data_IF_479270957100
#
_entry.id   IF_479270957100
#
_cell.length_a   1.000
_cell.length_b   1.000
_cell.length_c   1.000
_cell.angle_alpha   90.00
_cell.angle_beta   90.00
_cell.angle_gamma   90.00
#
_symmetry.space_group_name_H-M   'P 1'
#
loop_
_entity.id
_entity.type
_entity.pdbx_description
1 polymer ?
#
# COMPACT_ATOMS: atom_id res chain seq x y z
N UNK A 1 7.54 -8.20 -11.13
CA UNK A 1 7.04 -8.40 -9.80
C UNK A 1 7.77 -7.60 -9.22
N UNK A 2 9.06 -6.75 -10.17
CA UNK A 2 10.03 -5.88 -8.59
C UNK A 2 9.44 -4.34 -8.46
N UNK A 3 7.78 -4.10 -9.25
CA UNK A 3 6.69 -2.69 -8.51
C UNK A 3 6.31 -3.52 -7.56
N UNK A 4 5.41 -4.56 -7.58
CA UNK A 4 4.63 -4.86 -6.60
C UNK A 4 5.18 -5.33 -5.27
N UNK A 5 6.95 -5.81 -5.52
CA UNK A 5 7.69 -5.86 -4.07
C UNK A 5 8.05 -4.49 -3.76
N UNK A 6 8.42 -3.13 -3.99
CA UNK A 6 8.88 -2.06 -4.14
C UNK A 6 7.54 -1.33 -2.92
N UNK A 7 5.88 -1.60 -4.37
CA UNK A 7 4.85 -0.90 -3.32
C UNK A 7 4.34 -1.57 -2.28
N UNK A 8 4.75 -2.77 -1.64
CA UNK A 8 4.49 -3.72 -0.68
C UNK A 8 5.46 -2.68 0.73
N UNK A 9 6.62 -3.21 0.33
CA UNK A 9 7.76 -3.05 1.14
C UNK A 9 7.32 -1.16 1.45
N UNK A 10 6.86 -0.24 0.78
CA UNK A 10 6.73 0.94 1.22
C UNK A 10 4.91 0.88 1.67
N UNK A 11 3.97 0.33 1.94
CA UNK A 11 2.64 0.00 2.27
C UNK A 11 3.52 -0.47 3.61
N UNK A 12 4.47 -1.36 4.09
CA UNK A 12 4.44 -1.48 5.34
C UNK A 12 5.27 -0.59 6.06
N UNK A 13 6.58 0.27 5.40
CA UNK A 13 6.92 1.66 5.93
C UNK A 13 5.79 2.21 6.83
N UNK A 14 4.47 2.81 5.58
CA UNK A 14 3.31 3.51 6.32
C UNK A 14 2.71 3.09 7.24
N UNK A 15 2.53 1.50 7.46
CA UNK A 15 1.94 1.04 8.57
C UNK A 15 2.15 0.88 10.03
N UNK A 16 3.91 1.52 10.00
CA UNK A 16 4.61 1.90 10.56
C UNK A 16 4.24 2.99 11.19
N UNK A 17 3.81 3.58 10.67
CA UNK A 17 3.10 5.44 11.07
C UNK A 17 2.31 5.16 12.13
N UNK A 18 1.36 3.88 11.91
CA UNK A 18 -0.18 3.94 12.31
C UNK A 18 -0.12 3.95 13.77
N UNK A 19 -0.82 4.18 15.02
CA UNK A 19 -1.24 3.36 15.80
C UNK A 19 -0.97 2.26 16.23
N UNK A 20 -0.33 2.00 16.96
CA UNK A 20 0.71 0.38 17.28
C UNK A 20 -0.66 -0.78 17.40
N UNK A 21 -1.54 -0.41 17.96
CA UNK A 21 -2.77 -1.09 18.19
C UNK A 21 -3.81 -1.68 16.88
N UNK A 22 -2.78 -0.95 15.82
CA UNK A 22 -3.62 -0.58 14.50
C UNK A 22 -2.58 -1.50 13.54
N UNK A 23 -1.71 -1.25 13.67
CA UNK A 23 -0.50 -1.76 12.95
C UNK A 23 -0.75 -3.45 12.18
N UNK A 24 -0.90 -4.53 13.52
CA UNK A 24 -1.53 -5.77 13.29
C UNK A 24 -2.17 -6.02 12.27
N UNK A 25 -3.12 -5.15 12.37
CA UNK A 25 -4.39 -5.74 11.22
C UNK A 25 -3.89 -4.70 9.75
N UNK A 26 -3.47 -3.93 9.61
CA UNK A 26 -2.97 -3.38 8.65
C UNK A 26 -1.62 -4.36 7.54
N UNK A 27 -1.08 -4.68 8.31
CA UNK A 27 0.08 -5.35 8.26
C UNK A 27 -0.40 -6.52 7.71
N UNK A 28 -1.37 -7.69 8.65
CA UNK A 28 -1.82 -8.47 7.49
C UNK A 28 -2.75 -8.10 6.45
N UNK A 29 -3.19 -7.62 6.48
CA UNK A 29 -4.30 -6.75 5.40
C UNK A 29 -3.11 -6.30 3.78
N UNK A 30 -1.87 -5.98 4.36
CA UNK A 30 -1.27 -5.67 3.32
C UNK A 30 -0.71 -6.58 2.42
N UNK A 31 -0.44 -7.93 3.68
CA UNK A 31 0.00 -8.91 3.28
C UNK A 31 -1.06 -10.15 2.47
N UNK A 32 -1.49 -10.03 2.92
CA UNK A 32 -3.35 -10.87 1.92
C UNK A 32 -3.30 -10.71 0.81
N UNK A 33 -3.84 -9.11 0.27
CA UNK A 33 -3.48 -8.32 -0.65
C UNK A 33 -2.14 -8.96 -1.66
N UNK A 34 -1.67 -8.50 -1.08
CA UNK A 34 -0.01 -8.71 -2.01
C UNK A 34 -0.13 -10.25 -2.49
N UNK A 35 0.03 -11.12 -1.56
CA UNK A 35 -0.57 -12.32 -1.94
C UNK A 35 -1.46 -13.20 -2.91
N UNK A 36 -2.79 -12.37 -2.55
CA UNK A 36 -4.04 -12.75 -3.32
C UNK A 36 -3.67 -12.39 -4.90
N UNK A 37 -2.68 -11.11 -5.46
CA UNK A 37 -3.10 -10.84 -6.31
C UNK A 37 -1.42 -10.84 -7.56
N UNK A 38 -0.97 -12.02 -6.75
CA UNK A 38 0.32 -12.61 -7.03
C UNK A 38 0.66 -13.21 -8.64
N UNK A 39 -0.80 -13.48 -9.15
CA UNK A 39 -0.93 -14.26 -10.05
C UNK A 39 -2.12 -13.39 -11.33
N UNK A 40 -2.08 -12.24 -10.65
CA UNK A 40 -2.91 -11.67 -11.66
C UNK A 40 -2.32 -10.77 -12.81
N UNK A 41 -3.29 -10.52 -13.74
CA UNK A 41 -2.37 -10.28 -15.62
C UNK A 41 -2.30 -8.66 -15.12
N UNK A 42 -0.57 -8.78 -16.26
CA UNK A 42 -0.01 -7.73 -16.10
C UNK A 42 -1.07 -6.88 -16.66
N UNK A 43 -2.01 -6.90 -17.17
CA UNK A 43 -3.01 -5.68 -17.85
C UNK A 43 -4.05 -4.92 -16.54
N UNK A 44 -4.30 -5.55 -15.33
CA UNK A 44 -5.04 -5.35 -14.53
C UNK A 44 -3.99 -4.92 -13.14
N UNK A 45 -2.95 -5.04 -13.17
CA UNK A 45 -1.84 -5.06 -12.45
C UNK A 45 -1.90 -3.19 -12.10
N UNK A 46 -1.90 -2.51 -13.17
CA UNK A 46 -1.46 -1.08 -13.11
C UNK A 46 -3.48 -0.37 -12.09
N UNK A 47 -3.85 -0.73 -12.50
CA UNK A 47 -5.44 -1.00 -11.26
C UNK A 47 -5.09 -1.19 -10.29
N UNK A 48 -4.51 -2.24 -9.49
CA UNK A 48 -4.18 -2.49 -8.88
C UNK A 48 -3.18 -1.70 -7.70
N UNK A 49 -1.95 -1.37 -8.45
CA UNK A 49 -1.48 -0.27 -8.04
C UNK A 49 -1.87 1.00 -7.56
N UNK A 50 -3.05 1.57 -8.44
CA UNK A 50 -3.71 3.47 -8.39
C UNK A 50 -4.65 2.49 -7.33
N UNK A 51 -5.19 1.51 -6.52
CA UNK A 51 -6.15 0.95 -5.60
C UNK A 51 -5.24 0.92 -4.38
N UNK A 52 -4.00 0.42 -4.35
CA UNK A 52 -3.25 0.32 -3.30
C UNK A 52 -2.61 1.69 -2.82
N UNK A 53 -2.82 3.07 -4.24
CA UNK A 53 -2.36 4.58 -3.46
C UNK A 53 -3.65 4.51 -2.88
N UNK A 54 -4.49 4.40 -3.23
CA UNK A 54 -5.53 5.36 -2.79
C UNK A 54 -6.14 4.94 -1.73
N UNK A 55 -5.97 3.02 -1.49
CA UNK A 55 -6.55 2.89 -0.05
C UNK A 55 -5.47 3.03 1.17
N UNK A 56 -3.76 3.14 0.82
CA UNK A 56 -3.44 3.57 1.40
C UNK A 56 -3.11 5.36 1.83
N UNK A 57 -3.56 6.24 1.19
CA UNK A 57 -4.64 7.46 1.51
C UNK A 57 -5.48 7.36 2.56
N UNK A 58 -6.28 6.48 2.21
CA UNK A 58 -7.41 6.55 3.08
C UNK A 58 -6.73 5.86 4.82
N UNK A 59 -6.60 5.54 4.86
CA UNK A 59 -6.13 4.80 5.99
C UNK A 59 -4.69 6.03 6.52
N UNK A 60 -4.00 6.61 6.31
CA UNK A 60 -3.16 7.08 6.35
C UNK A 60 -4.10 8.65 7.18
N UNK A 61 -4.97 8.99 6.22
CA UNK A 61 -6.37 10.01 6.47
C UNK A 61 -7.03 9.49 7.77
N UNK A 62 -7.43 8.61 7.86
CA UNK A 62 -8.44 7.80 8.88
C UNK A 62 -7.63 7.81 10.40
N UNK A 63 -6.31 8.13 10.06
CA UNK A 63 -5.51 8.18 11.47
C UNK A 63 -4.45 9.54 11.87
N UNK A 64 -5.13 10.87 10.77
CA UNK A 64 -4.84 11.99 10.66
C UNK A 64 -3.17 12.22 10.27
N UNK A 65 -2.43 10.66 9.38
CA UNK A 65 -1.06 11.01 9.08
C UNK A 65 -1.10 12.10 7.37
N UNK A 66 -0.30 12.87 7.73
CA UNK A 66 0.07 13.72 6.25
C UNK A 66 0.20 13.22 5.23
N UNK A 67 -0.26 13.52 3.91
CA UNK A 67 -0.42 12.72 2.83
C UNK A 67 0.93 12.43 2.18
N UNK A 68 1.78 13.44 2.55
CA UNK A 68 2.92 13.55 1.98
C UNK A 68 4.14 12.50 2.33
N UNK A 69 3.24 11.63 3.47
CA UNK A 69 4.18 10.40 3.68
C UNK A 69 3.78 9.58 2.80
N UNK A 70 2.42 9.28 1.67
CA UNK A 70 2.69 8.88 0.69
C UNK A 70 3.21 8.71 -0.17
N UNK A 71 4.37 10.01 -1.00
CA UNK A 71 4.72 10.28 -1.80
C UNK A 71 5.43 9.61 -2.50
N UNK A 72 6.49 8.69 -1.77
CA UNK A 72 7.27 7.25 -2.01
C UNK A 72 6.28 6.47 -2.92
N UNK A 73 5.26 6.33 -2.11
CA UNK A 73 3.94 5.61 -2.67
C UNK A 73 3.58 5.89 -4.40
N UNK A 74 3.45 6.93 -4.17
CA UNK A 74 2.40 7.70 -5.48
C UNK A 74 3.75 7.42 -6.71
N UNK A 75 4.59 7.82 -6.30
CA UNK A 75 5.77 7.69 -7.60
C UNK A 75 6.23 6.28 -7.80
N UNK A 76 5.72 5.37 -6.93
CA UNK A 76 6.02 3.61 -7.25
C UNK A 76 4.84 3.78 -8.09
N UNK A 77 3.29 3.83 -7.13
CA UNK A 77 1.87 3.13 -8.08
C UNK A 77 1.42 3.97 -9.41
N UNK A 78 1.68 5.10 -8.85
CA UNK A 78 0.86 6.17 -10.44
C UNK A 78 2.12 6.16 -11.15
N UNK A 79 3.66 5.91 -11.78
CA UNK A 79 4.14 6.00 -12.54
C UNK A 79 3.75 4.75 -13.09
#
# INVERSE_FOLDING_TARGET
>A
MEKAVRAYAEVLRLVMLLPKESRGYYAKYARENFVNYREVDPSESQDLFQRTYHHSLWVLHKYSVDKSAADKLKAICCA
#
